data_IF_756458047825
#
_entry.id   IF_756458047825
#
_cell.length_a   1.000
_cell.length_b   1.000
_cell.length_c   1.000
_cell.angle_alpha   90.00
_cell.angle_beta   90.00
_cell.angle_gamma   90.00
#
_symmetry.space_group_name_H-M   'P 1'
#
loop_
_entity.id
_entity.type
_entity.pdbx_description
1 polymer ?
#
# COMPACT_ATOMS: atom_id res chain seq x y z
N UNK A 1 -10.24 19.49 25.16
CA UNK A 1 -11.17 19.08 23.42
C UNK A 1 -11.26 17.88 23.15
N UNK A 2 -10.61 17.26 22.98
CA UNK A 2 -10.35 15.48 22.59
C UNK A 2 -11.04 14.41 23.65
N UNK A 3 -10.57 14.82 24.79
CA UNK A 3 -11.15 14.14 25.97
C UNK A 3 -12.21 13.70 25.97
N UNK A 4 -13.35 15.23 25.59
CA UNK A 4 -14.40 15.33 25.96
C UNK A 4 -15.17 14.86 24.62
N UNK A 5 -14.69 14.44 23.01
CA UNK A 5 -15.12 13.84 22.49
C UNK A 5 -15.15 12.34 22.38
N UNK A 6 -14.07 11.80 23.34
CA UNK A 6 -14.02 10.45 23.28
C UNK A 6 -14.66 10.26 24.60
N UNK A 7 -15.68 10.83 25.47
CA UNK A 7 -16.37 10.49 25.98
C UNK A 7 -17.79 10.81 25.96
N UNK A 8 -18.26 11.74 25.05
CA UNK A 8 -19.10 11.25 23.75
C UNK A 8 -19.17 10.81 23.29
N UNK A 9 -17.96 9.60 22.65
CA UNK A 9 -18.51 8.80 21.44
C UNK A 9 -18.65 7.27 22.11
N UNK A 10 -18.17 7.28 23.46
CA UNK A 10 -18.37 6.25 24.46
C UNK A 10 -20.10 6.46 25.14
N UNK A 11 -20.35 7.47 25.48
CA UNK A 11 -21.71 7.50 25.65
C UNK A 11 -22.94 7.89 25.06
N UNK A 12 -22.65 8.37 23.57
CA UNK A 12 -23.84 8.18 22.44
C UNK A 12 -23.26 6.96 21.55
N UNK A 13 -22.28 6.16 21.67
CA UNK A 13 -22.03 5.11 20.46
C UNK A 13 -22.64 5.61 19.47
N UNK A 14 -22.38 6.61 18.53
CA UNK A 14 -22.22 6.54 16.83
C UNK A 14 -21.80 5.66 16.08
N UNK A 15 -22.66 5.17 14.89
CA UNK A 15 -21.76 4.70 14.22
C UNK A 15 -20.74 4.79 13.49
N UNK A 16 -20.70 6.35 13.34
CA UNK A 16 -20.04 7.05 12.33
C UNK A 16 -19.80 8.43 13.35
N UNK A 17 -18.08 8.57 12.66
CA UNK A 17 -17.28 9.85 13.40
C UNK A 17 -16.82 10.44 11.77
N UNK A 18 -17.79 11.36 11.31
CA UNK A 18 -17.27 12.64 10.58
C UNK A 18 -16.09 13.33 11.11
N UNK A 19 -15.17 13.58 10.46
CA UNK A 19 -13.79 14.67 10.32
C UNK A 19 -13.48 15.26 8.85
N UNK A 20 -13.65 16.16 8.68
CA UNK A 20 -12.78 17.29 7.68
C UNK A 20 -11.55 17.00 7.23
N UNK A 21 -10.81 16.75 8.20
CA UNK A 21 -9.43 16.05 7.60
C UNK A 21 -9.00 15.66 9.67
N UNK A 22 -8.38 14.43 8.81
CA UNK A 22 -7.81 13.76 9.80
C UNK A 22 -6.28 14.17 11.38
N UNK A 23 -6.05 15.26 10.22
CA UNK A 23 -5.12 15.94 11.20
C UNK A 23 -5.41 17.00 11.85
N UNK A 24 -7.18 16.80 11.98
CA UNK A 24 -7.78 17.69 13.74
C UNK A 24 -7.57 16.93 14.32
N UNK A 25 -7.70 15.70 13.92
CA UNK A 25 -7.83 14.75 15.62
C UNK A 25 -6.68 14.33 16.00
N UNK A 26 -5.58 14.07 15.21
CA UNK A 26 -3.85 13.91 15.45
C UNK A 26 -2.91 14.94 14.91
N UNK A 27 -1.80 15.35 15.30
CA UNK A 27 -1.01 16.05 14.76
C UNK A 27 0.20 15.23 14.43
N UNK A 28 0.30 13.51 14.34
CA UNK A 28 1.04 12.82 13.99
C UNK A 28 0.33 11.39 13.37
N UNK A 29 0.27 10.78 12.84
CA UNK A 29 -0.15 9.04 12.65
C UNK A 29 0.66 8.33 14.10
N UNK A 30 1.33 8.71 14.64
CA UNK A 30 1.49 8.08 16.49
C UNK A 30 0.23 8.76 17.11
N UNK A 31 -0.07 9.36 16.96
CA UNK A 31 -0.88 10.00 18.05
C UNK A 31 -1.99 9.95 17.09
N UNK A 32 -2.67 9.44 16.19
CA UNK A 32 -3.88 9.01 15.90
C UNK A 32 -4.24 7.38 16.43
N UNK A 33 -3.06 6.92 16.46
CA UNK A 33 -3.38 5.11 16.67
C UNK A 33 -3.47 5.21 18.01
N UNK A 34 -2.35 6.48 18.85
CA UNK A 34 -2.97 6.02 20.39
C UNK A 34 -4.64 6.67 20.72
N UNK A 35 -4.96 7.83 20.12
CA UNK A 35 -6.46 8.29 20.00
C UNK A 35 -7.42 7.05 19.81
N UNK A 36 -7.03 6.18 18.07
CA UNK A 36 -8.09 5.58 18.08
C UNK A 36 -8.01 4.00 18.96
N UNK A 37 -6.98 3.80 19.52
CA UNK A 37 -7.00 2.37 20.59
C UNK A 37 -7.91 3.34 21.66
N UNK A 38 -8.78 4.09 21.90
CA UNK A 38 -9.65 4.82 22.69
C UNK A 38 -10.70 4.83 22.66
N UNK A 39 -11.09 4.91 21.10
CA UNK A 39 -12.97 4.66 20.25
C UNK A 39 -13.02 3.16 20.38
N UNK A 40 -14.49 3.32 20.15
CA UNK A 40 -14.80 1.94 20.03
C UNK A 40 -14.85 1.45 19.16
N UNK A 41 -14.78 0.25 18.65
CA UNK A 41 -14.19 -0.76 17.91
C UNK A 41 -15.00 -1.29 16.81
N UNK A 42 -16.32 -0.80 16.69
CA UNK A 42 -17.19 -0.64 16.06
C UNK A 42 -17.84 0.56 15.14
N UNK A 43 -17.25 1.91 15.70
CA UNK A 43 -16.65 3.28 15.42
C UNK A 43 -16.20 3.45 13.76
N UNK A 44 -16.79 3.31 12.61
CA UNK A 44 -16.50 4.21 11.28
C UNK A 44 -16.14 5.43 11.21
N UNK A 45 -14.42 5.86 11.06
CA UNK A 45 -14.18 7.10 10.74
C UNK A 45 -14.23 7.00 9.60
N UNK A 46 -14.95 8.38 9.19
CA UNK A 46 -14.93 9.31 7.57
C UNK A 46 -14.65 10.55 7.64
N UNK A 47 -13.74 10.74 6.58
CA UNK A 47 -13.38 11.71 5.70
C UNK A 47 -14.00 12.47 4.45
N UNK A 48 -15.21 12.84 4.78
CA UNK A 48 -16.69 13.17 3.47
C UNK A 48 -15.71 13.66 2.34
N UNK A 49 -14.63 14.59 2.57
CA UNK A 49 -14.45 15.99 1.22
C UNK A 49 -13.09 15.14 0.59
N UNK A 50 -12.59 13.41 1.35
CA UNK A 50 -11.80 12.74 0.57
C UNK A 50 -12.40 11.83 -0.92
N UNK A 51 -12.58 11.79 -1.77
CA UNK A 51 -13.08 11.35 -3.05
C UNK A 51 -12.47 9.72 -2.39
N UNK A 52 -13.04 9.18 -3.71
CA UNK A 52 -12.28 7.77 -3.63
C UNK A 52 -10.90 7.53 -4.31
N UNK A 53 -10.87 8.65 -5.49
CA UNK A 53 -9.14 8.60 -6.16
C UNK A 53 -8.12 9.46 -5.33
N UNK A 54 -8.38 9.68 -3.80
CA UNK A 54 -7.63 10.24 -2.45
C UNK A 54 -7.49 11.42 -2.84
N UNK A 55 -8.31 12.12 -3.74
CA UNK A 55 -8.44 13.57 -4.20
C UNK A 55 -9.67 14.25 -3.41
N UNK A 56 -8.96 15.67 -2.98
CA UNK A 56 -9.58 16.39 -2.30
C UNK A 56 -10.47 17.16 -2.64
N UNK A 57 -11.95 17.12 -2.36
CA UNK A 57 -12.71 18.09 -2.34
C UNK A 57 -13.39 19.11 -1.80
N UNK A 58 -13.32 20.46 -1.82
CA UNK A 58 -14.32 21.30 -1.04
C UNK A 58 -15.90 21.09 -0.62
N UNK A 59 -15.80 21.31 0.74
CA UNK A 59 -16.85 20.81 1.39
C UNK A 59 -18.49 21.53 0.69
N UNK A 60 -18.01 22.81 0.51
CA UNK A 60 -19.56 23.38 0.33
C UNK A 60 -19.52 22.91 -1.26
N UNK A 61 -18.74 22.27 -1.84
CA UNK A 61 -18.95 21.77 -3.79
C UNK A 61 -19.85 20.40 -3.24
N UNK A 62 -18.86 19.62 -2.56
CA UNK A 62 -19.35 18.29 -2.14
C UNK A 62 -21.33 18.44 -1.57
N UNK A 63 -21.26 19.05 -0.36
CA UNK A 63 -22.49 19.54 -0.11
C UNK A 63 -23.69 19.94 -1.28
N UNK A 64 -23.69 20.61 -2.12
CA UNK A 64 -23.89 21.64 -3.01
C UNK A 64 -24.54 19.82 -4.29
N UNK A 65 -23.66 19.25 -4.77
CA UNK A 65 -23.72 18.11 -5.24
C UNK A 65 -24.51 17.26 -4.55
N UNK A 66 -24.67 17.26 -3.01
CA UNK A 66 -25.34 16.37 -2.26
C UNK A 66 -27.00 16.68 -2.38
N UNK A 67 -27.13 18.10 -3.07
CA UNK A 67 -28.38 18.79 -2.53
C UNK A 67 -28.36 19.20 -1.27
N UNK A 68 -27.81 19.28 -0.50
CA UNK A 68 -27.55 20.13 0.52
C UNK A 68 -27.37 22.00 0.63
N UNK A 69 -28.28 22.90 1.51
CA UNK A 69 -28.24 23.93 1.63
C UNK A 69 -26.68 24.48 2.43
N UNK A 70 -25.75 25.11 1.56
CA UNK A 70 -24.81 26.02 2.10
C UNK A 70 -24.79 27.01 2.87
N UNK A 71 -25.98 27.90 2.41
CA UNK A 71 -25.89 29.08 2.94
C UNK A 71 -25.15 29.52 2.03
N UNK A 72 -25.76 31.09 2.03
CA UNK A 72 -24.44 32.16 1.22
C UNK A 72 -23.86 32.97 2.41
N UNK A 73 -22.76 32.84 2.31
CA UNK A 73 -21.70 33.67 3.42
C UNK A 73 -20.49 32.65 3.80
N UNK A 74 -19.47 32.81 4.09
CA UNK A 74 -18.62 31.61 5.16
C UNK A 74 -19.31 30.96 5.72
N UNK A 75 -18.77 29.68 6.13
CA UNK A 75 -19.52 28.42 6.89
C UNK A 75 -18.91 28.40 8.17
N UNK A 76 -19.94 28.48 8.96
CA UNK A 76 -19.57 28.37 10.65
C UNK A 76 -19.06 27.15 11.17
N UNK A 77 -18.14 26.80 12.20
CA UNK A 77 -17.57 25.78 12.33
C UNK A 77 -18.90 24.51 12.80
N UNK A 78 -19.80 25.04 13.07
CA UNK A 78 -21.02 24.14 13.51
C UNK A 78 -21.74 23.84 12.72
N UNK A 79 -21.76 24.76 11.48
CA UNK A 79 -22.59 24.57 9.74
C UNK A 79 -21.47 23.10 9.57
N UNK A 80 -20.17 23.66 9.32
CA UNK A 80 -19.24 22.97 9.14
C UNK A 80 -19.28 21.39 9.20
N UNK A 81 -19.30 21.54 10.97
CA UNK A 81 -19.76 19.97 11.12
C UNK A 81 -20.83 18.90 11.03
N UNK A 82 -21.78 20.08 10.92
CA UNK A 82 -23.19 19.44 10.60
C UNK A 82 -23.25 18.70 9.28
N UNK A 83 -22.76 19.59 8.18
CA UNK A 83 -22.68 19.29 6.99
C UNK A 83 -21.70 18.10 6.63
N UNK A 84 -20.76 18.06 7.33
CA UNK A 84 -19.34 16.58 7.23
C UNK A 84 -19.86 15.75 7.58
N UNK A 85 -21.23 16.01 8.95
CA UNK A 85 -21.80 14.54 9.71
C UNK A 85 -22.97 13.85 8.53
N UNK A 86 -23.47 14.97 7.90
CA UNK A 86 -24.73 14.74 7.20
C UNK A 86 -24.00 14.15 5.83
N UNK A 87 -23.47 14.38 5.17
CA UNK A 87 -22.23 13.85 3.67
C UNK A 87 -21.25 12.19 4.47
N UNK A 88 -21.28 12.43 5.54
CA UNK A 88 -20.89 11.00 6.24
C UNK A 88 -21.93 9.82 6.11
N UNK A 89 -23.24 10.16 6.82
CA UNK A 89 -24.22 9.14 6.78
C UNK A 89 -24.85 9.56 5.35
N UNK A 90 -24.94 10.11 4.19
CA UNK A 90 -25.15 9.92 2.70
C UNK A 90 -24.03 8.65 2.14
N UNK A 91 -22.97 8.45 3.08
CA UNK A 91 -21.90 7.60 2.03
C UNK A 91 -20.95 8.09 1.88
N UNK A 92 -20.79 9.78 1.72
CA UNK A 92 -19.91 10.14 0.72
C UNK A 92 -17.94 10.20 1.82
N UNK A 93 -17.75 10.44 1.11
CA UNK A 93 -16.07 10.20 1.39
C UNK A 93 -15.38 8.96 1.09
N UNK A 94 -14.57 9.02 2.70
CA UNK A 94 -13.48 7.74 2.26
C UNK A 94 -12.96 7.50 3.58
N UNK A 95 -13.63 6.06 4.10
CA UNK A 95 -13.77 5.18 5.50
C UNK A 95 -12.06 5.29 5.69
N UNK A 96 -11.84 5.68 7.19
CA UNK A 96 -10.27 5.09 7.23
C UNK A 96 -10.33 3.78 8.00
N UNK A 97 -9.06 3.15 7.24
CA UNK A 97 -8.98 1.90 8.14
C UNK A 97 -8.26 1.78 8.69
N UNK A 98 -7.26 1.88 10.03
CA UNK A 98 -6.22 1.43 10.96
C UNK A 98 -5.80 -0.40 10.66
N UNK A 99 -4.62 -0.08 9.25
CA UNK A 99 -4.58 -1.84 9.36
C UNK A 99 -3.48 -2.15 9.81
N UNK A 100 -4.41 -3.29 11.08
CA UNK A 100 -3.41 -4.33 11.48
C UNK A 100 -2.61 -4.22 12.72
N UNK A 101 -3.27 -4.38 14.24
CA UNK A 101 -2.08 -4.52 15.17
C UNK A 101 -2.04 -5.77 15.20
N UNK A 102 -0.99 -5.89 15.07
CA UNK A 102 0.51 -7.01 15.29
C UNK A 102 0.76 -6.71 16.46
N UNK A 103 1.02 -8.09 17.48
CA UNK A 103 2.13 -7.77 18.42
C UNK A 103 3.31 -8.71 18.29
N UNK A 104 4.05 -7.96 19.38
CA UNK A 104 5.77 -8.14 19.47
C UNK A 104 5.75 -8.77 20.82
N UNK A 105 6.40 -10.14 20.50
CA UNK A 105 6.59 -10.82 21.84
C UNK A 105 8.65 -10.27 22.03
N UNK A 106 8.97 -10.01 22.48
CA UNK A 106 10.64 -9.99 22.99
C UNK A 106 10.67 -10.78 23.73
N UNK A 107 11.77 -11.82 23.62
CA UNK A 107 12.07 -12.68 24.76
C UNK A 107 14.14 -12.42 24.90
N UNK A 108 14.48 -12.44 25.87
CA UNK A 108 15.34 -11.28 26.14
C UNK A 108 16.69 -11.98 27.24
N UNK A 109 17.29 -11.66 27.68
CA UNK A 109 17.99 -11.73 28.92
C UNK A 109 17.36 -10.47 29.92
N UNK A 110 17.07 -10.94 31.60
CA UNK A 110 16.60 -10.26 32.34
C UNK A 110 17.38 -8.96 32.82
N UNK A 111 16.70 -7.77 33.17
CA UNK A 111 17.44 -6.76 33.31
C UNK A 111 18.04 -6.55 34.68
N UNK A 112 17.71 -7.23 35.69
CA UNK A 112 18.78 -7.79 36.49
C UNK A 112 19.77 -8.30 36.86
N UNK A 113 20.54 -7.74 35.72
CA UNK A 113 21.64 -8.51 35.81
C UNK A 113 23.05 -7.89 35.61
N UNK A 114 23.21 -8.60 37.24
CA UNK A 114 24.54 -7.51 38.34
C UNK A 114 25.95 -8.58 38.46
N UNK A 115 26.50 -9.42 37.61
CA UNK A 115 28.05 -10.12 38.03
C UNK A 115 29.10 -9.85 36.97
N UNK A 116 30.00 -9.64 37.45
CA UNK A 116 31.45 -9.68 36.62
C UNK A 116 32.17 -11.08 37.60
N UNK A 117 33.10 -11.55 37.11
CA UNK A 117 34.12 -12.95 37.94
C UNK A 117 34.36 -13.97 37.16
N UNK A 118 35.15 -14.60 37.90
CA UNK A 118 35.40 -16.28 36.91
C UNK A 118 34.31 -17.25 36.51
N UNK A 119 33.16 -16.78 37.04
CA UNK A 119 31.84 -17.66 36.79
C UNK A 119 31.37 -16.94 35.85
N UNK A 120 31.57 -15.95 34.82
CA UNK A 120 30.60 -15.12 33.80
C UNK A 120 30.72 -15.94 32.44
N UNK A 121 31.41 -17.10 31.96
CA UNK A 121 31.13 -17.96 30.72
C UNK A 121 30.10 -19.29 31.32
N UNK A 122 30.09 -20.05 31.83
CA UNK A 122 28.87 -21.00 33.16
C UNK A 122 27.63 -20.09 33.05
N UNK A 123 27.69 -18.76 33.84
CA UNK A 123 26.43 -18.36 33.69
C UNK A 123 25.98 -17.61 32.20
N UNK A 124 26.54 -17.31 31.75
CA UNK A 124 25.88 -17.01 30.15
C UNK A 124 25.89 -17.86 29.34
N UNK A 125 26.09 -19.39 29.55
CA UNK A 125 25.46 -20.65 29.05
C UNK A 125 24.46 -20.52 29.49
N UNK A 126 23.73 -20.89 31.04
CA UNK A 126 22.16 -20.56 31.93
C UNK A 126 21.64 -19.85 31.03
N UNK A 127 22.21 -18.90 31.07
CA UNK A 127 20.81 -17.46 30.74
C UNK A 127 20.94 -17.99 28.62
N UNK A 128 21.56 -18.11 28.10
CA UNK A 128 20.98 -18.54 26.66
C UNK A 128 20.10 -20.07 27.03
N UNK A 129 20.62 -20.58 27.91
CA UNK A 129 19.81 -22.13 27.59
C UNK A 129 18.26 -21.45 28.43
N UNK A 130 17.90 -20.74 29.23
CA UNK A 130 17.21 -20.18 29.45
C UNK A 130 16.26 -19.58 28.68
N UNK A 131 16.77 -18.44 27.71
CA UNK A 131 15.94 -17.82 26.74
C UNK A 131 15.49 -18.90 25.34
N UNK A 132 16.55 -20.09 25.60
CA UNK A 132 16.13 -20.83 23.78
C UNK A 132 14.60 -21.51 24.18
N UNK A 133 15.25 -21.84 25.96
CA UNK A 133 13.75 -22.43 26.55
C UNK A 133 12.10 -22.27 26.59
N UNK A 134 11.96 -20.43 26.92
CA UNK A 134 11.58 -20.05 26.65
C UNK A 134 10.65 -19.81 24.99
N UNK A 135 11.59 -19.41 24.24
CA UNK A 135 11.59 -18.83 22.64
C UNK A 135 10.96 -20.86 22.22
N UNK A 136 11.09 -21.82 22.65
CA UNK A 136 10.67 -23.11 22.26
C UNK A 136 9.35 -23.06 22.69
N UNK A 137 8.86 -22.98 24.05
CA UNK A 137 7.35 -22.46 24.91
C UNK A 137 6.84 -21.51 23.91
N UNK A 138 7.12 -20.22 23.88
CA UNK A 138 6.72 -19.16 22.63
C UNK A 138 6.45 -20.20 21.65
N UNK A 139 6.74 -20.60 20.65
CA UNK A 139 6.58 -21.52 19.60
C UNK A 139 6.04 -22.30 19.56
N UNK A 140 5.79 -22.94 20.60
CA UNK A 140 4.35 -24.26 20.82
C UNK A 140 3.24 -23.94 21.11
N UNK A 141 3.06 -22.51 21.45
CA UNK A 141 1.85 -22.09 22.19
C UNK A 141 1.17 -21.35 21.07
N UNK A 142 2.21 -20.68 19.91
CA UNK A 142 1.78 -20.17 19.04
C UNK A 142 1.51 -21.22 18.11
N UNK A 143 2.25 -21.79 17.48
CA UNK A 143 2.17 -23.10 16.86
C UNK A 143 0.12 -23.82 16.90
N UNK A 144 0.31 -24.36 18.33
CA UNK A 144 -1.11 -25.12 19.04
C UNK A 144 -2.11 -23.74 18.65
N UNK A 145 -2.02 -22.90 18.78
CA UNK A 145 -3.34 -21.84 18.50
C UNK A 145 -3.57 -21.64 16.87
N UNK A 146 -2.67 -22.07 15.81
CA UNK A 146 -2.60 -21.86 14.55
C UNK A 146 -2.31 -20.04 14.60
N UNK A 147 -1.41 -19.53 15.38
CA UNK A 147 -1.40 -18.06 14.81
C UNK A 147 -0.24 -17.93 14.27
N UNK A 148 -0.63 -17.07 13.24
CA UNK A 148 1.15 -17.03 12.32
C UNK A 148 1.59 -15.77 12.75
N UNK A 149 2.97 -15.80 13.11
CA UNK A 149 4.22 -15.59 13.09
C UNK A 149 5.54 -15.42 12.27
N UNK A 150 6.32 -14.39 12.57
CA UNK A 150 7.82 -14.67 11.97
C UNK A 150 8.74 -13.95 13.11
N UNK A 151 9.56 -15.06 13.11
CA UNK A 151 10.57 -15.42 14.10
C UNK A 151 11.99 -14.95 14.04
N UNK A 152 12.33 -14.40 14.80
CA UNK A 152 13.62 -13.53 14.44
C UNK A 152 14.62 -13.57 15.67
N UNK A 153 16.00 -14.27 15.30
CA UNK A 153 16.89 -14.16 16.47
C UNK A 153 18.35 -13.21 16.21
N UNK A 154 18.48 -13.15 17.50
CA UNK A 154 19.54 -12.17 17.78
C UNK A 154 20.58 -12.95 18.27
N UNK A 155 22.21 -13.16 17.52
CA UNK A 155 23.08 -14.17 17.96
C UNK A 155 24.13 -13.17 18.59
N UNK A 156 24.86 -13.16 19.78
CA UNK A 156 26.41 -12.77 19.81
C UNK A 156 27.11 -13.83 20.20
N UNK A 157 28.71 -14.10 20.09
CA UNK A 157 29.41 -14.83 20.58
C UNK A 157 29.04 -16.01 20.79
N UNK A 158 28.69 -16.88 19.60
CA UNK A 158 28.51 -18.26 19.81
C UNK A 158 27.09 -18.79 20.30
N UNK A 159 25.93 -17.86 20.38
CA UNK A 159 25.11 -18.55 21.07
C UNK A 159 23.41 -17.24 21.24
N UNK A 160 22.30 -17.52 21.63
CA UNK A 160 21.30 -17.14 21.51
C UNK A 160 21.26 -16.07 22.58
N UNK A 161 20.94 -14.74 22.13
CA UNK A 161 21.20 -13.60 23.47
C UNK A 161 19.49 -13.52 23.11
N UNK A 162 18.37 -12.71 22.74
CA UNK A 162 16.98 -12.82 22.63
C UNK A 162 16.33 -13.50 21.22
N UNK A 163 15.17 -13.52 21.28
CA UNK A 163 14.55 -13.36 20.07
C UNK A 163 13.24 -12.80 20.23
N UNK A 164 12.60 -12.34 18.98
CA UNK A 164 11.50 -11.22 18.94
C UNK A 164 10.44 -12.60 17.76
N UNK A 165 9.13 -12.70 18.26
CA UNK A 165 8.16 -13.29 17.26
C UNK A 165 7.06 -11.68 17.13
N UNK A 166 6.80 -11.61 15.78
CA UNK A 166 6.04 -10.36 15.24
C UNK A 166 4.92 -11.35 15.03
N UNK A 167 3.65 -11.63 15.43
CA UNK A 167 2.57 -12.45 15.51
C UNK A 167 1.46 -11.21 15.12
N UNK A 168 0.73 -12.00 13.79
CA UNK A 168 -0.05 -11.11 13.22
C UNK A 168 -1.37 -11.46 14.10
N UNK A 169 -1.48 -11.01 14.99
CA UNK A 169 -2.65 -10.72 15.69
C UNK A 169 -2.48 -9.74 16.60
N UNK A 170 -3.92 -8.94 16.88
CA UNK A 170 -4.13 -7.61 18.31
C UNK A 170 -3.40 -8.91 19.95
N UNK A 171 -3.30 -7.61 20.58
CA UNK A 171 -2.57 -8.09 21.56
C UNK A 171 -3.86 -8.40 22.59
N UNK A 172 -5.07 -8.48 22.46
CA UNK A 172 -6.37 -9.09 23.20
C UNK A 172 -6.27 -10.90 22.84
N UNK A 173 -6.31 -10.60 21.28
CA UNK A 173 -6.28 -12.29 21.53
C UNK A 173 -4.92 -13.33 21.56
N UNK A 174 -4.11 -12.45 22.24
CA UNK A 174 -3.44 -13.76 22.72
C UNK A 174 -3.20 -13.20 24.73
N UNK A 175 -4.18 -12.49 25.10
CA UNK A 175 -5.09 -12.48 26.26
C UNK A 175 -5.40 -14.13 26.94
N UNK A 176 -4.83 -14.32 27.78
CA UNK A 176 -4.91 -15.91 28.44
C UNK A 176 -4.05 -16.82 27.92
N UNK A 177 -2.99 -16.73 26.62
CA UNK A 177 -2.34 -17.56 25.95
C UNK A 177 -0.94 -17.40 26.02
N UNK A 178 -0.11 -16.39 26.21
CA UNK A 178 0.84 -15.81 26.38
C UNK A 178 0.77 -14.68 27.27
N UNK A 179 1.48 -14.55 28.47
CA UNK A 179 1.32 -13.76 29.75
C UNK A 179 3.40 -12.98 30.05
N UNK A 180 3.04 -11.76 30.32
CA UNK A 180 4.27 -11.31 30.24
C UNK A 180 4.98 -11.96 31.48
N UNK A 181 6.36 -11.93 31.33
CA UNK A 181 7.04 -13.08 32.25
C UNK A 181 8.35 -12.64 32.81
N UNK A 182 8.67 -12.52 33.65
CA UNK A 182 10.27 -11.86 34.34
C UNK A 182 10.85 -12.57 35.05
N UNK A 183 11.82 -13.46 34.73
CA UNK A 183 12.74 -14.04 36.03
C UNK A 183 13.91 -13.72 36.47
N UNK A 184 14.86 -14.61 36.82
CA UNK A 184 16.30 -14.29 37.42
C UNK A 184 17.17 -14.42 35.73
N UNK A 185 16.93 -15.07 34.80
CA UNK A 185 18.00 -15.33 33.49
C UNK A 185 16.91 -14.75 32.66
N UNK A 186 15.73 -14.86 32.32
CA UNK A 186 14.59 -14.60 30.86
C UNK A 186 13.57 -13.48 31.22
N UNK A 187 13.52 -12.74 30.57
CA UNK A 187 12.30 -11.83 30.37
C UNK A 187 11.42 -12.03 28.71
N UNK A 188 10.64 -12.27 28.99
CA UNK A 188 8.96 -11.85 27.66
C UNK A 188 8.35 -10.70 28.44
N UNK A 189 8.78 -9.87 27.45
CA UNK A 189 7.86 -8.58 27.22
C UNK A 189 6.88 -8.83 26.14
N UNK A 190 5.47 -8.41 26.05
CA UNK A 190 4.46 -8.48 25.00
C UNK A 190 4.21 -7.04 24.74
N UNK A 191 4.63 -6.26 23.24
CA UNK A 191 4.39 -5.35 22.87
C UNK A 191 2.83 -4.95 22.26
N UNK A 192 2.33 -4.22 22.18
CA UNK A 192 1.31 -4.09 20.99
C UNK A 192 2.43 -3.23 19.97
N UNK A 193 2.24 -3.46 18.74
CA UNK A 193 2.71 -3.22 17.44
C UNK A 193 1.96 -2.97 16.87
N UNK A 194 1.23 -1.04 16.83
CA UNK A 194 0.52 -0.09 15.84
C UNK A 194 1.34 -0.08 14.71
N UNK A 195 0.33 -0.48 13.65
CA UNK A 195 0.36 0.21 12.00
C UNK A 195 0.50 1.38 12.25
N UNK A 196 0.82 2.78 11.50
CA UNK A 196 0.69 3.74 11.51
C UNK A 196 0.07 4.07 10.53
N UNK A 197 -0.14 3.44 9.68
CA UNK A 197 -0.81 3.23 8.26
C UNK A 197 -2.51 3.59 8.48
N UNK A 198 -2.91 4.88 8.29
CA UNK A 198 -4.17 5.29 7.55
C UNK A 198 -4.13 4.61 6.55
N UNK A 199 -5.34 3.64 5.62
CA UNK A 199 -5.43 3.66 4.47
C UNK A 199 -7.16 3.54 4.44
N UNK A 200 -7.38 4.65 3.21
CA UNK A 200 -8.32 4.55 3.30
C UNK A 200 -8.87 3.50 2.16
N UNK A 201 -10.26 3.36 2.72
CA UNK A 201 -11.07 2.09 2.02
C UNK A 201 -11.16 2.29 0.64
N UNK A 202 -10.59 3.68 -0.29
CA UNK A 202 -10.53 3.76 -1.40
C UNK A 202 -9.06 3.95 -2.31
N UNK A 203 -8.38 3.98 -1.63
CA UNK A 203 -6.68 4.04 -1.70
C UNK A 203 -6.62 2.21 -2.08
N UNK A 204 -6.95 1.49 -1.98
CA UNK A 204 -7.05 0.14 -2.34
C UNK A 204 -7.29 0.06 -4.13
N UNK A 205 -7.82 1.51 -4.42
CA UNK A 205 -8.38 1.83 -6.07
C UNK A 205 -7.68 2.54 -6.89
N UNK A 206 -6.77 3.34 -6.32
CA UNK A 206 -5.97 4.19 -6.86
C UNK A 206 -4.28 3.59 -7.01
N UNK A 207 -4.05 2.47 -5.95
CA UNK A 207 -3.37 1.60 -6.76
C UNK A 207 -3.52 0.78 -7.93
N UNK A 208 -4.61 1.14 -8.41
CA UNK A 208 -4.60 0.21 -10.26
C UNK A 208 -4.77 1.63 -11.49
N UNK A 209 -4.38 3.01 -11.33
CA UNK A 209 -3.90 4.18 -11.43
C UNK A 209 -3.05 4.32 -12.04
N UNK A 210 -1.73 3.73 -11.68
CA UNK A 210 -0.36 3.71 -12.26
C UNK A 210 -0.03 2.11 -12.49
N UNK A 211 0.26 2.17 -13.79
CA UNK A 211 0.95 0.80 -14.38
C UNK A 211 2.23 0.75 -13.95
N UNK A 212 2.12 -0.10 -12.41
CA UNK A 212 3.10 -0.34 -11.77
C UNK A 212 4.17 -1.88 -12.89
N UNK A 213 5.52 -1.55 -12.90
CA UNK A 213 6.03 -2.59 -13.22
C UNK A 213 5.99 -3.83 -12.51
N UNK A 214 5.77 -4.97 -13.33
CA UNK A 214 6.32 -5.81 -12.06
C UNK A 214 7.27 -6.56 -12.48
N UNK A 215 7.78 -7.05 -11.11
CA UNK A 215 9.09 -7.06 -10.33
C UNK A 215 9.25 -8.51 -9.73
N UNK A 216 10.48 -8.77 -9.58
CA UNK A 216 11.43 -9.92 -9.16
C UNK A 216 11.79 -9.24 -8.11
N UNK A 217 11.62 -9.86 -6.96
CA UNK A 217 12.21 -9.34 -5.38
C UNK A 217 13.22 -10.20 -4.92
N UNK A 218 14.39 -9.88 -4.23
CA UNK A 218 15.12 -10.40 -3.73
C UNK A 218 15.22 -10.20 -2.49
N UNK A 219 14.90 -11.27 -1.62
CA UNK A 219 15.21 -11.20 0.41
C UNK A 219 16.35 -11.74 0.52
N UNK A 220 17.12 -10.74 1.85
CA UNK A 220 18.57 -11.86 2.51
C UNK A 220 17.64 -11.49 4.27
N UNK A 221 16.94 -12.59 4.46
CA UNK A 221 16.32 -12.56 5.50
C UNK A 221 17.28 -12.49 7.02
N UNK A 222 16.74 -11.32 7.96
CA UNK A 222 18.09 -11.42 9.21
C UNK A 222 17.27 -10.12 10.10
N UNK A 223 18.34 -10.38 10.62
CA UNK A 223 18.44 -9.08 11.79
C UNK A 223 18.00 -7.72 11.12
N UNK A 224 18.41 -7.58 9.83
CA UNK A 224 18.53 -6.54 9.18
C UNK A 224 18.32 -7.48 7.96
N UNK A 225 16.92 -7.06 7.36
CA UNK A 225 16.70 -8.29 6.05
C UNK A 225 16.81 -6.81 4.86
N UNK A 226 17.43 -7.78 3.74
CA UNK A 226 17.87 -6.55 2.96
C UNK A 226 16.59 -6.87 1.33
N UNK A 227 16.26 -5.95 0.89
CA UNK A 227 15.37 -5.67 -0.02
C UNK A 227 16.30 -5.35 -1.45
N UNK A 228 15.96 -5.98 -2.39
CA UNK A 228 15.66 -5.51 -3.71
C UNK A 228 15.16 -5.60 -4.62
N UNK A 229 14.65 -4.98 -5.59
CA UNK A 229 13.56 -4.99 -6.54
C UNK A 229 13.99 -4.88 -8.23
N UNK A 230 13.97 -6.02 -9.16
CA UNK A 230 14.60 -5.48 -10.58
C UNK A 230 12.94 -5.45 -11.29
N UNK A 231 12.80 -5.02 -12.33
CA UNK A 231 12.06 -5.07 -12.98
C UNK A 231 12.02 -6.35 -14.44
N UNK A 232 11.09 -6.68 -15.01
CA UNK A 232 11.25 -8.01 -15.82
C UNK A 232 12.18 -7.14 -17.10
N UNK A 233 12.49 -6.13 -17.17
CA UNK A 233 13.68 -5.98 -18.16
C UNK A 233 14.70 -5.66 -17.79
N UNK A 234 14.84 -6.21 -16.41
CA UNK A 234 16.35 -5.74 -15.75
C UNK A 234 16.63 -4.41 -15.27
N UNK A 235 16.05 -3.36 -15.10
CA UNK A 235 16.13 -2.04 -14.35
C UNK A 235 15.74 -2.13 -12.98
N UNK A 236 16.51 -1.43 -12.01
CA UNK A 236 16.63 -2.11 -11.11
C UNK A 236 15.35 -0.76 -10.19
N UNK A 237 14.65 -1.22 -9.58
CA UNK A 237 13.61 -0.54 -9.19
C UNK A 237 13.34 -0.07 -7.75
N UNK A 238 14.27 -0.53 -6.91
CA UNK A 238 14.33 -0.24 -5.59
C UNK A 238 15.82 -1.30 -4.59
N UNK A 239 16.42 -0.93 -3.87
CA UNK A 239 17.26 -1.51 -2.98
C UNK A 239 17.86 -1.37 -2.18
N UNK A 240 17.80 -1.69 -1.06
CA UNK A 240 18.03 -1.59 0.64
C UNK A 240 17.90 -2.30 1.71
N UNK A 241 18.10 -2.49 2.60
CA UNK A 241 18.30 -2.59 4.12
C UNK A 241 17.55 -2.24 5.29
N UNK A 242 17.13 -2.92 6.00
CA UNK A 242 16.28 -2.16 7.12
C UNK A 242 16.31 -2.94 8.39
N UNK A 243 16.66 -2.89 9.32
CA UNK A 243 16.73 -3.51 10.79
C UNK A 243 15.30 -3.72 11.28
N UNK A 244 15.14 -5.30 11.63
CA UNK A 244 13.96 -4.66 12.26
C UNK A 244 12.80 -5.40 11.26
N UNK A 245 12.53 -4.83 10.14
CA UNK A 245 11.56 -4.58 9.19
C UNK A 245 10.24 -6.38 8.95
N UNK A 246 8.83 -6.27 9.52
CA UNK A 246 8.86 -7.18 9.31
C UNK A 246 7.67 -7.61 7.79
N UNK A 247 7.33 -9.12 8.25
CA UNK A 247 6.51 -9.05 6.61
C UNK A 247 5.71 -8.11 5.85
N UNK A 248 4.61 -7.67 7.12
CA UNK A 248 2.97 -6.35 6.74
C UNK A 248 4.27 -5.39 6.24
N UNK A 249 5.56 -5.07 6.73
CA UNK A 249 6.53 -3.45 5.51
C UNK A 249 6.84 -4.40 4.65
N UNK A 250 7.74 -5.39 4.28
CA UNK A 250 7.87 -5.35 3.28
C UNK A 250 6.56 -6.20 2.25
N UNK A 251 5.74 -6.10 2.59
CA UNK A 251 4.66 -6.27 1.77
C UNK A 251 4.18 -5.25 1.14
N UNK A 252 3.75 -4.29 2.04
CA UNK A 252 3.89 -2.83 1.32
C UNK A 252 4.89 -2.11 0.75
N UNK A 253 6.03 -2.38 1.57
CA UNK A 253 7.20 -1.89 0.34
C UNK A 253 6.81 -2.09 -1.20
N UNK A 254 6.85 -3.74 -1.30
CA UNK A 254 6.75 -3.96 -2.02
C UNK A 254 5.92 -3.47 -3.24
N UNK A 255 4.72 -3.39 -2.85
CA UNK A 255 3.28 -3.24 -3.31
C UNK A 255 3.52 -1.44 -3.85
N UNK A 256 4.18 -1.15 -3.35
CA UNK A 256 4.16 0.68 -3.41
C UNK A 256 5.21 0.76 -4.57
N UNK A 257 5.89 -0.33 -5.16
CA UNK A 257 7.52 0.14 -5.96
C UNK A 257 6.96 -0.81 -7.10
N UNK A 258 6.19 -1.93 -7.14
CA UNK A 258 5.65 -3.05 -8.53
C UNK A 258 5.08 -3.81 -8.08
N UNK A 259 4.34 -4.45 -9.31
CA UNK A 259 3.48 -5.88 -8.72
C UNK A 259 4.58 -7.26 -9.10
N UNK A 260 4.59 -8.15 -7.52
CA UNK A 260 5.72 -9.01 -7.33
C UNK A 260 5.24 -10.03 -8.78
N UNK A 261 6.09 -11.10 -9.52
CA UNK A 261 6.16 -11.97 -9.56
C UNK A 261 6.35 -13.21 -9.06
N UNK A 262 8.07 -13.13 -8.31
CA UNK A 262 8.72 -13.60 -8.28
C UNK A 262 9.77 -13.12 -6.77
N UNK A 263 9.34 -14.16 -5.71
CA UNK A 263 10.16 -13.62 -4.49
C UNK A 263 11.48 -14.72 -4.44
N UNK A 264 12.78 -14.16 -4.75
CA UNK A 264 13.98 -14.57 -4.87
C UNK A 264 14.78 -14.42 -3.49
N UNK A 265 15.67 -15.95 -3.44
CA UNK A 265 16.78 -15.61 -1.86
C UNK A 265 18.17 -16.50 -2.44
N UNK A 266 18.90 -16.19 -1.83
CA UNK A 266 19.79 -16.46 -2.69
C UNK A 266 20.64 -18.06 -1.80
N UNK A 267 19.88 -18.40 -1.00
CA UNK A 267 20.12 -19.55 0.05
C UNK A 267 19.17 -20.75 -0.65
N UNK A 268 19.61 -22.02 -0.34
CA UNK A 268 19.00 -23.33 -0.77
C UNK A 268 18.97 -24.26 1.15
N UNK A 269 17.71 -24.60 1.23
CA UNK A 269 16.27 -24.38 1.20
C UNK A 269 15.97 -22.55 1.57
N UNK A 270 15.05 -22.56 1.09
CA UNK A 270 14.37 -20.98 1.28
C UNK A 270 14.48 -20.82 2.76
N UNK A 271 14.29 -19.42 2.74
CA UNK A 271 14.14 -19.37 4.75
C UNK A 271 12.85 -19.30 4.65
N UNK A 272 12.36 -19.46 5.93
CA UNK A 272 11.12 -19.91 6.38
C UNK A 272 10.31 -18.23 6.09
N UNK A 273 11.18 -17.57 6.58
CA UNK A 273 10.71 -15.75 6.07
C UNK A 273 10.13 -15.53 4.87
N UNK A 274 11.12 -15.72 3.69
CA UNK A 274 11.02 -15.65 2.52
C UNK A 274 9.58 -16.74 2.02
N UNK A 275 9.51 -17.97 2.28
CA UNK A 275 8.44 -18.79 2.18
C UNK A 275 6.96 -18.20 2.34
N UNK A 276 6.68 -17.85 3.95
CA UNK A 276 6.33 -16.74 4.08
C UNK A 276 5.73 -15.75 3.34
N UNK A 277 6.55 -14.92 2.95
CA UNK A 277 5.93 -13.69 2.47
C UNK A 277 5.54 -13.94 0.71
N UNK A 278 6.43 -14.92 0.36
CA UNK A 278 5.73 -15.51 -1.24
C UNK A 278 4.31 -15.76 -1.06
N UNK A 279 4.33 -16.92 0.12
CA UNK A 279 2.62 -17.20 0.18
C UNK A 279 1.92 -16.12 0.50
N UNK A 280 2.49 -15.31 0.95
CA UNK A 280 1.05 -14.03 1.17
C UNK A 280 1.08 -13.26 0.28
N UNK A 281 1.70 -13.00 -0.36
CA UNK A 281 1.86 -12.14 -1.65
C UNK A 281 0.78 -13.12 -2.88
N UNK A 282 0.99 -14.32 -2.55
CA UNK A 282 0.56 -15.21 -3.82
C UNK A 282 1.37 -15.00 -5.09
N UNK A 283 2.73 -14.99 -4.83
CA UNK A 283 3.61 -14.93 -5.75
C UNK A 283 4.53 -17.20 -5.63
N UNK A 284 5.47 -16.96 -6.78
CA UNK A 284 5.93 -18.01 -5.99
C UNK A 284 7.72 -17.92 -5.53
N UNK A 285 8.39 -18.73 -5.22
CA UNK A 285 9.92 -18.65 -4.76
C UNK A 285 10.89 -19.38 -5.23
N UNK A 286 11.96 -18.48 -5.59
CA UNK A 286 12.78 -19.03 -6.21
C UNK A 286 14.01 -19.36 -5.21
N UNK A 287 14.29 -20.15 -5.19
CA UNK A 287 15.52 -20.74 -4.73
C UNK A 287 16.86 -21.11 -5.52
N UNK A 288 17.75 -21.13 -5.56
CA UNK A 288 18.95 -21.17 -6.39
C UNK A 288 19.19 -23.20 -6.20
N UNK A 289 19.80 -23.91 -7.34
CA UNK A 289 20.01 -25.44 -7.21
C UNK A 289 21.20 -25.52 -5.72
N UNK A 290 21.79 -24.59 -6.01
CA UNK A 290 22.77 -24.43 -4.70
C UNK A 290 23.05 -23.05 -3.74
N UNK A 291 23.13 -23.27 -2.48
CA UNK A 291 23.54 -21.48 -1.85
C UNK A 291 24.67 -20.85 -2.95
N UNK A 292 23.99 -19.93 -3.01
CA UNK A 292 25.30 -18.68 -3.78
C UNK A 292 26.19 -18.71 -2.82
N UNK A 293 27.38 -18.97 -2.76
CA UNK A 293 29.00 -18.56 -2.78
C UNK A 293 29.05 -17.23 -2.65
N UNK A 294 30.16 -16.55 -1.74
CA UNK A 294 30.01 -14.90 -1.76
C UNK A 294 30.96 -14.62 -2.70
N UNK A 295 31.85 -15.54 -3.41
CA UNK A 295 32.47 -15.03 -4.81
C UNK A 295 31.37 -14.63 -5.90
N UNK A 296 30.18 -15.92 -5.93
CA UNK A 296 28.86 -15.46 -7.39
C UNK A 296 28.08 -14.40 -6.99
N UNK A 297 27.55 -14.16 -5.71
CA UNK A 297 27.31 -12.46 -5.28
C UNK A 297 27.87 -11.70 -5.64
N UNK A 298 28.88 -11.49 -5.54
CA UNK A 298 29.92 -10.15 -5.80
C UNK A 298 30.00 -9.77 -7.44
N UNK A 299 30.32 -11.39 -8.07
CA UNK A 299 30.49 -11.42 -9.32
C UNK A 299 29.21 -10.63 -9.85
N UNK A 300 27.90 -11.31 -9.75
CA UNK A 300 26.28 -10.87 -9.95
C UNK A 300 26.06 -9.52 -9.84
N UNK A 301 26.78 -9.00 -8.69
CA UNK A 301 26.25 -7.55 -8.38
C UNK A 301 27.10 -6.43 -9.42
N UNK A 302 28.57 -7.40 -9.15
CA UNK A 302 29.52 -5.87 -9.83
C UNK A 302 29.21 -6.33 -11.67
N UNK A 303 28.81 -7.28 -12.23
CA UNK A 303 28.26 -7.06 -13.53
C UNK A 303 27.38 -6.56 -13.25
N UNK A 304 26.01 -6.49 -12.86
CA UNK A 304 24.57 -5.46 -12.65
C UNK A 304 25.20 -3.85 -12.67
N UNK A 305 25.77 -3.90 -11.29
CA UNK A 305 26.22 -2.25 -11.30
C UNK A 305 27.00 -2.11 -12.23
N UNK A 306 28.11 -2.54 -13.19
CA UNK A 306 28.51 -2.18 -14.14
C UNK A 306 28.03 -1.48 -15.11
N UNK A 307 26.42 -2.21 -15.66
CA UNK A 307 25.19 -1.54 -16.21
C UNK A 307 24.46 -0.31 -16.03
N UNK A 308 24.21 -0.42 -14.74
CA UNK A 308 23.40 0.20 -13.94
C UNK A 308 24.60 0.77 -12.76
N UNK A 309 25.46 2.22 -13.55
CA UNK A 309 25.95 2.64 -12.32
C UNK A 309 25.56 3.48 -11.41
N UNK A 310 24.22 3.92 -11.23
CA UNK A 310 23.15 4.37 -9.86
C UNK A 310 23.48 3.43 -8.99
N UNK A 311 23.73 2.34 -9.00
CA UNK A 311 23.97 1.23 -8.06
C UNK A 311 25.14 1.11 -7.26
N UNK A 312 26.18 1.71 -7.92
CA UNK A 312 27.64 1.79 -7.19
C UNK A 312 27.93 2.23 -5.92
N UNK A 313 26.67 2.96 -5.25
CA UNK A 313 26.54 3.28 -3.98
C UNK A 313 26.49 2.27 -3.12
N UNK A 314 25.65 1.21 -3.35
CA UNK A 314 25.21 0.13 -2.80
C UNK A 314 25.77 -0.70 -2.11
N UNK A 315 26.37 0.04 -0.54
CA UNK A 315 27.84 -0.66 0.13
C UNK A 315 27.14 -1.61 1.29
N UNK A 316 26.01 -1.87 1.63
CA UNK A 316 25.29 -2.27 2.41
C UNK A 316 25.40 -4.09 1.94
N UNK A 317 26.41 -5.07 2.61
CA UNK A 317 26.26 -7.03 2.09
C UNK A 317 24.97 -7.43 1.81
N UNK A 318 24.22 -6.82 3.10
CA UNK A 318 22.43 -7.50 3.18
C UNK A 318 21.60 -7.54 1.84
N UNK A 319 21.90 -5.50 1.33
CA UNK A 319 21.74 -5.44 -0.11
C UNK A 319 21.88 -5.95 -1.03
N UNK A 320 23.29 -6.15 -0.95
CA UNK A 320 23.74 -7.14 -1.81
C UNK A 320 23.30 -8.40 -2.29
N UNK A 321 23.71 -8.81 -0.80
CA UNK A 321 22.72 -10.21 -1.31
C UNK A 321 21.62 -10.59 -1.71
N UNK A 322 20.29 -9.77 -1.37
CA UNK A 322 19.30 -9.88 -1.68
C UNK A 322 19.35 -9.16 -3.38
N UNK A 323 19.82 -8.34 -3.62
CA UNK A 323 19.87 -7.90 -5.00
C UNK A 323 20.54 -9.36 -5.77
N UNK A 324 21.58 -10.03 -5.66
CA UNK A 324 22.32 -11.03 -6.33
C UNK A 324 21.40 -11.89 -6.22
N UNK A 325 20.62 -12.06 -5.10
CA UNK A 325 18.90 -13.18 -5.56
C UNK A 325 18.08 -12.85 -6.56
N UNK A 326 18.06 -11.52 -6.56
CA UNK A 326 16.77 -10.97 -7.40
C UNK A 326 17.11 -11.16 -9.28
N UNK A 327 18.52 -10.41 -9.21
CA UNK A 327 19.62 -11.13 -10.76
C UNK A 327 19.68 -12.18 -11.00
N UNK A 328 20.19 -13.15 -10.06
CA UNK A 328 20.11 -14.19 -10.27
C UNK A 328 18.76 -14.88 -10.81
N UNK A 329 17.99 -14.80 -10.27
CA UNK A 329 16.50 -15.16 -10.61
C UNK A 329 16.05 -14.73 -12.08
N UNK A 330 16.46 -13.33 -12.39
CA UNK A 330 15.72 -12.91 -14.04
C UNK A 330 16.44 -13.47 -14.86
N UNK A 331 18.29 -13.79 -14.58
CA UNK A 331 18.82 -14.81 -15.93
C UNK A 331 18.13 -15.75 -15.84
N UNK A 332 17.55 -17.02 -14.93
CA UNK A 332 17.19 -18.08 -15.24
C UNK A 332 15.60 -17.96 -15.94
N UNK A 333 14.90 -16.97 -16.16
CA UNK A 333 13.87 -16.50 -17.10
C UNK A 333 14.11 -16.36 -17.92
N UNK A 334 15.33 -15.37 -18.75
CA UNK A 334 15.75 -14.38 -19.44
C UNK A 334 15.35 -15.36 -21.02
N UNK A 335 15.82 -16.59 -20.67
CA UNK A 335 15.78 -17.10 -22.30
C UNK A 335 14.19 -17.46 -22.14
N UNK A 336 13.56 -17.84 -21.40
CA UNK A 336 12.09 -18.39 -22.12
C UNK A 336 11.14 -16.25 -22.20
N UNK A 337 11.64 -15.49 -21.75
CA UNK A 337 11.21 -14.30 -21.78
C UNK A 337 11.81 -13.87 -23.23
N UNK A 338 12.65 -13.97 -23.74
CA UNK A 338 13.41 -13.38 -25.19
C UNK A 338 12.37 -14.36 -25.84
N UNK A 339 12.10 -15.71 -25.45
CA UNK A 339 11.07 -16.40 -26.11
C UNK A 339 9.60 -15.70 -26.33
N UNK A 340 9.29 -15.27 -25.45
CA UNK A 340 8.13 -14.76 -25.45
C UNK A 340 7.89 -13.32 -26.23
N UNK A 341 8.89 -13.03 -26.19
CA UNK A 341 9.21 -11.51 -27.21
C UNK A 341 8.94 -11.77 -28.74
N UNK A 342 9.79 -12.32 -28.78
CA UNK A 342 9.79 -13.25 -30.01
C UNK A 342 8.20 -14.08 -30.60
N UNK A 343 7.61 -14.63 -29.99
CA UNK A 343 6.28 -14.82 -30.32
C UNK A 343 5.02 -13.91 -30.14
N UNK A 344 5.40 -13.17 -29.22
CA UNK A 344 4.02 -11.60 -29.32
C UNK A 344 4.45 -10.92 -30.41
N UNK A 345 5.76 -10.78 -30.87
CA UNK A 345 6.53 -9.83 -31.89
C UNK A 345 5.21 -10.42 -33.09
N UNK A 346 5.48 -12.18 -33.69
CA UNK A 346 5.19 -12.38 -34.40
C UNK A 346 3.57 -12.32 -34.94
N UNK A 347 2.98 -11.85 -33.23
CA UNK A 347 1.17 -12.39 -33.39
C UNK A 347 1.16 -10.86 -33.88
N UNK A 348 1.81 -9.87 -34.24
CA UNK A 348 1.70 -8.33 -34.26
C UNK A 348 0.33 -8.19 -33.56
N UNK A 349 0.07 -8.37 -32.32
CA UNK A 349 -0.93 -7.86 -31.47
C UNK A 349 -0.28 -6.66 -30.20
N UNK A 350 -1.07 -5.36 -30.44
CA UNK A 350 -0.77 -4.38 -29.34
C UNK A 350 -1.61 -5.04 -27.79
N UNK A 351 -0.25 -6.17 -26.86
CA UNK A 351 -0.73 -6.54 -26.02
C UNK A 351 0.16 -6.36 -24.52
N UNK A 352 -0.13 -5.90 -23.17
CA UNK A 352 0.78 -6.15 -22.72
C UNK A 352 2.08 -7.16 -22.37
N UNK A 353 3.08 -7.18 -23.09
CA UNK A 353 4.44 -7.81 -22.98
C UNK A 353 4.38 -8.67 -21.73
N UNK A 354 4.79 -7.80 -20.37
CA UNK A 354 5.11 -8.21 -19.15
C UNK A 354 4.19 -8.31 -18.64
N UNK A 355 2.95 -8.32 -19.17
CA UNK A 355 2.13 -9.12 -18.33
C UNK A 355 1.51 -10.69 -18.53
N UNK A 356 2.09 -10.82 -20.36
CA UNK A 356 2.38 -12.27 -20.53
C UNK A 356 3.72 -13.21 -19.66
N UNK A 357 4.86 -12.33 -19.52
CA UNK A 357 6.36 -12.71 -18.75
C UNK A 357 5.70 -12.92 -17.79
N UNK A 358 5.24 -12.24 -16.84
CA UNK A 358 4.78 -12.25 -15.36
C UNK A 358 3.59 -13.63 -14.88
N UNK A 359 2.98 -13.87 -16.31
CA UNK A 359 1.91 -15.14 -16.11
C UNK A 359 2.88 -16.45 -16.12
N UNK A 360 3.71 -15.80 -17.03
CA UNK A 360 4.40 -17.47 -16.90
C UNK A 360 5.15 -17.68 -16.00
N UNK A 361 5.62 -16.77 -15.67
CA UNK A 361 6.82 -16.76 -14.07
C UNK A 361 5.71 -17.57 -13.06
N UNK A 362 4.71 -17.39 -12.90
CA UNK A 362 3.51 -17.61 -12.20
C UNK A 362 3.37 -19.04 -12.32
N UNK A 363 3.84 -19.54 -13.93
CA UNK A 363 3.63 -20.94 -14.32
C UNK A 363 2.85 -21.40 -15.21
N UNK A 364 2.30 -20.60 -15.95
CA UNK A 364 0.87 -20.87 -16.92
C UNK A 364 2.03 -20.75 -18.30
N UNK A 365 1.40 -21.61 -18.89
CA UNK A 365 2.29 -21.75 -20.34
C UNK A 365 2.27 -20.08 -21.60
N UNK A 366 3.00 -20.41 -22.25
CA UNK A 366 2.98 -19.32 -22.83
C UNK A 366 1.68 -19.02 -23.77
N UNK A 367 1.12 -20.32 -24.30
CA UNK A 367 -0.20 -20.03 -24.99
C UNK A 367 -1.33 -19.38 -23.81
N UNK A 368 -1.09 -19.92 -23.05
CA UNK A 368 -2.31 -19.73 -22.10
C UNK A 368 -2.16 -17.67 -21.37
N UNK A 369 -1.26 -17.88 -21.17
CA UNK A 369 -0.41 -16.19 -21.02
C UNK A 369 -1.11 -15.13 -21.97
N UNK A 370 -0.70 -15.93 -23.33
CA UNK A 370 -1.59 -14.97 -24.68
C UNK A 370 -2.55 -14.71 -24.45
N UNK A 371 -3.08 -16.29 -24.40
CA UNK A 371 -4.83 -15.71 -24.55
C UNK A 371 -5.68 -15.04 -23.51
N UNK A 372 -5.38 -14.95 -22.08
CA UNK A 372 -5.52 -14.01 -21.15
C UNK A 372 -5.17 -12.65 -21.31
N UNK A 373 -3.66 -12.39 -22.07
CA UNK A 373 -3.43 -11.33 -22.51
C UNK A 373 -4.75 -10.84 -23.36
N UNK A 374 -4.73 -11.31 -24.33
CA UNK A 374 -5.82 -11.14 -25.59
C UNK A 374 -6.78 -10.72 -25.04
N UNK A 375 -7.26 -11.54 -24.26
CA UNK A 375 -8.91 -11.69 -23.64
C UNK A 375 -8.93 -10.43 -22.50
N UNK A 376 -7.81 -9.72 -21.84
CA UNK A 376 -7.65 -8.51 -21.28
C UNK A 376 -8.03 -7.30 -22.06
N UNK A 377 -6.96 -7.11 -23.39
CA UNK A 377 -7.03 -6.48 -24.43
C UNK A 377 -8.13 -6.28 -24.86
N UNK A 378 -8.86 -7.27 -25.33
CA UNK A 378 -10.63 -7.41 -25.90
C UNK A 378 -11.01 -7.12 -25.03
N UNK A 379 -11.32 -6.60 -23.70
CA UNK A 379 -12.42 -6.60 -22.36
C UNK A 379 -12.04 -4.74 -22.27
N UNK A 380 -10.51 -4.45 -22.36
CA UNK A 380 -10.31 -3.13 -22.27
C UNK A 380 -11.13 -2.64 -23.72
N UNK A 381 -10.71 -2.77 -24.81
CA UNK A 381 -11.47 -2.51 -25.79
C UNK A 381 -13.08 -2.26 -25.76
N UNK A 382 -13.98 -3.43 -24.98
CA UNK A 382 -15.19 -2.72 -24.71
C UNK A 382 -15.55 -2.37 -23.87
N UNK A 383 -14.87 -1.90 -22.79
CA UNK A 383 -15.26 -0.99 -21.85
C UNK A 383 -14.81 0.29 -21.88
N UNK A 384 -13.95 0.86 -23.51
CA UNK A 384 -13.34 1.95 -24.00
C UNK A 384 -14.49 2.26 -24.97
N UNK A 385 -15.30 1.38 -25.84
CA UNK A 385 -16.22 1.35 -26.38
C UNK A 385 -17.59 1.74 -25.87
N UNK A 386 -17.54 1.04 -24.28
CA UNK A 386 -19.01 1.41 -24.00
C UNK A 386 -18.62 2.32 -22.56
N UNK A 387 -17.90 2.95 -22.80
CA UNK A 387 -17.13 4.54 -22.27
C UNK A 387 -17.55 5.27 -22.93
N UNK A 388 -17.20 5.12 -24.56
CA UNK A 388 -17.30 6.13 -25.71
C UNK A 388 -18.91 6.04 -26.29
N UNK A 389 -19.61 4.98 -25.99
CA UNK A 389 -21.19 5.17 -25.80
C UNK A 389 -21.79 5.48 -25.18
N UNK A 390 -21.37 5.37 -23.81
CA UNK A 390 -22.05 6.03 -22.86
C UNK A 390 -22.13 7.83 -22.99
N UNK A 391 -20.60 7.98 -23.03
CA UNK A 391 -20.59 9.56 -23.21
C UNK A 391 -21.37 10.12 -24.27
N UNK A 392 -20.84 9.49 -25.28
CA UNK A 392 -21.79 9.96 -26.42
C UNK A 392 -23.52 9.99 -26.52
N UNK A 393 -24.04 8.98 -25.80
CA UNK A 393 -25.58 8.64 -25.23
C UNK A 393 -25.71 10.12 -24.22
N UNK A 394 -24.75 10.28 -23.00
CA UNK A 394 -25.25 11.41 -22.53
C UNK A 394 -24.72 12.83 -23.29
N UNK A 395 -24.01 12.91 -24.25
CA UNK A 395 -23.94 14.40 -24.65
C UNK A 395 -25.59 14.30 -25.62
N UNK A 396 -26.01 13.16 -26.12
CA UNK A 396 -27.24 13.49 -27.17
C UNK A 396 -28.29 13.79 -25.89
N UNK A 397 -28.24 12.83 -25.02
CA UNK A 397 -29.38 13.14 -24.35
C UNK A 397 -29.17 14.59 -23.50
N UNK A 398 -28.55 15.07 -23.59
CA UNK A 398 -28.35 16.56 -23.13
C UNK A 398 -28.72 17.95 -24.02
N UNK A 399 -28.73 17.29 -25.65
CA UNK A 399 -28.63 18.22 -26.78
C UNK A 399 -29.93 18.30 -27.17
N UNK A 400 -31.19 17.66 -27.25
CA UNK A 400 -32.72 17.64 -27.34
C UNK A 400 -33.73 18.81 -26.81
N UNK A 401 -33.49 19.25 -25.66
CA UNK A 401 -33.90 20.51 -25.43
C UNK A 401 -33.80 21.20 -25.52
N UNK A 402 -32.14 21.99 -25.26
CA UNK A 402 -32.00 23.05 -25.67
C UNK A 402 -31.19 23.83 -26.95
N UNK A 403 -31.63 22.97 -27.93
CA UNK A 403 -31.25 23.81 -29.28
C UNK A 403 -32.23 24.43 -29.81
N UNK A 404 -33.41 23.88 -29.75
CA UNK A 404 -34.64 24.45 -30.46
C UNK A 404 -34.97 25.89 -29.63
N UNK A 405 -34.94 26.00 -28.20
CA UNK A 405 -35.10 26.89 -27.58
C UNK A 405 -33.72 28.31 -27.53
N UNK A 406 -32.32 27.96 -28.08
CA UNK A 406 -31.21 28.60 -28.16
C UNK A 406 -31.43 29.34 -29.45
N UNK A 407 -31.75 28.27 -30.66
CA UNK A 407 -32.20 29.06 -32.20
C UNK A 407 -33.61 29.82 -31.99
N UNK A 408 -34.74 29.44 -31.69
CA UNK A 408 -35.34 30.90 -31.71
C UNK A 408 -35.02 31.96 -30.57
N UNK A 409 -34.19 32.35 -29.74
CA UNK A 409 -33.47 33.03 -29.08
C UNK A 409 -32.74 33.66 -29.94
N UNK A 410 -31.76 32.87 -30.63
CA UNK A 410 -30.80 33.34 -31.89
C UNK A 410 -31.42 34.35 -32.83
N UNK A 411 -32.83 34.21 -32.94
CA UNK A 411 -33.78 34.22 -34.20
C UNK A 411 -34.38 35.55 -33.85
N UNK A 412 -34.70 35.78 -32.32
CA UNK A 412 -35.37 36.83 -32.18
C UNK A 412 -33.94 38.19 -31.54
N UNK A 413 -32.82 37.76 -31.35
CA UNK A 413 -31.90 38.54 -30.99
C UNK A 413 -31.44 39.34 -32.20
N UNK A 414 -31.49 38.40 -33.60
CA UNK A 414 -30.96 38.79 -34.70
C UNK A 414 -32.42 39.79 -35.04
N UNK A 415 -33.36 39.64 -35.07
CA UNK A 415 -34.47 40.57 -35.48
C UNK A 415 -34.33 41.73 -34.89
N UNK A 416 -33.94 41.90 -33.11
CA UNK A 416 -33.64 43.09 -32.01
C UNK A 416 -32.39 43.63 -32.67
N UNK A 417 -31.68 43.35 -33.60
CA UNK A 417 -30.39 44.01 -33.41
C UNK A 417 -30.62 44.63 -34.63
N UNK A 418 -31.49 44.14 -36.15
CA UNK A 418 -31.42 44.82 -36.92
C UNK A 418 -32.40 45.95 -37.16
N UNK A 419 -33.82 45.65 -36.35
CA UNK A 419 -34.26 46.73 -36.14
C UNK A 419 -33.76 48.22 -35.00
N UNK A 420 -32.75 47.83 -34.48
CA UNK A 420 -32.64 48.91 -33.16
C UNK A 420 -31.53 49.37 -34.19
N UNK A 421 -30.45 48.72 -35.07
CA UNK A 421 -29.91 49.10 -36.31
C UNK A 421 -30.51 50.34 -37.66
N UNK A 422 -31.00 49.47 -37.80
CA UNK A 422 -32.13 51.12 -38.64
C UNK A 422 -32.66 51.94 -37.82
N UNK A 423 -33.34 52.01 -36.71
CA UNK A 423 -33.21 52.79 -35.85
C UNK A 423 -32.27 53.86 -35.52
N UNK A 424 -30.89 53.60 -35.52
CA UNK A 424 -30.42 53.95 -35.06
C UNK A 424 -29.85 55.01 -36.18
N UNK A 425 -29.70 54.43 -37.26
CA UNK A 425 -29.57 55.09 -38.75
C UNK A 425 -30.43 56.10 -38.97
N UNK A 426 -31.93 56.06 -38.44
CA UNK A 426 -32.70 57.19 -38.52
C UNK A 426 -32.37 58.38 -38.21
N UNK A 427 -32.17 57.96 -36.41
CA UNK A 427 -31.58 58.84 -35.53
C UNK A 427 -30.48 59.74 -35.64
N UNK A 428 -29.28 58.61 -36.52
CA UNK A 428 -28.14 59.63 -37.36
C UNK A 428 -28.27 59.97 -38.46
N UNK A 429 -29.24 60.09 -38.95
CA UNK A 429 -30.12 60.69 -40.23
C UNK A 429 -30.38 62.45 -39.49
N UNK A 430 -31.38 62.12 -39.09
CA UNK A 430 -32.08 62.98 -38.07
C UNK A 430 -31.23 64.24 -37.32
N UNK A 431 -30.16 63.54 -37.01
CA UNK A 431 -29.04 64.33 -36.29
C UNK A 431 -28.33 65.27 -37.13
N UNK A 432 -27.95 64.46 -38.50
CA UNK A 432 -27.56 65.18 -39.28
C UNK A 432 -28.33 66.18 -39.92
N UNK A 433 -29.58 66.50 -39.98
CA UNK A 433 -30.53 67.23 -40.14
C UNK A 433 -30.10 68.53 -38.91
N UNK A 434 -29.70 68.44 -38.36
CA UNK A 434 -30.26 69.07 -36.98
C UNK A 434 -28.77 70.46 -36.78
N UNK A 435 -27.53 69.63 -37.44
CA UNK A 435 -26.32 70.11 -37.72
C UNK A 435 -26.59 70.87 -39.32
#
# INVERSE_FOLDING_TARGET
PLYRLIRLIWEYRPDILAIDNIYELASSEKELVKITSMLPPDLNIVQPTRLPDGSLVDLRRLAKLAGLDTGSGKLSPARTAYLTALLASMGYGSRIRFIEEKTRIVIAKSRRLKHGGMSSPRYQRRVRSAVLRAVKDVKRILDRHRLDYDLMFRKSGGGLDSAVFIVYVPRSRLNGIIKPHEDSDVRIEIQPVYSSRIVFETDASDHLNQTKPYIIVGIDPGISTGVAAVDLNGQPVFAFSRRGIDRSEVIELISRHGIPVLIATDVRPAPVFVRKLAAAMGVPVYEPPASLSVEEKRSIVEEYTRRHPELRRVTDAHVRDALAAAVKALHMHESKMRQIESYTARLGLDIDVDAVKADVIKGATIAEAVERAIHAALNDVGLRSYLVKSVRRQVESASEPQQTENEDQVSRLRMKIERLRAENIALRRRLREVD
#
